data_IF_485112992281
#
_entry.id   IF_485112992281
#
_cell.length_a   1.000
_cell.length_b   1.000
_cell.length_c   1.000
_cell.angle_alpha   90.00
_cell.angle_beta   90.00
_cell.angle_gamma   90.00
#
_symmetry.space_group_name_H-M   'P 1'
#
loop_
_entity.id
_entity.type
_entity.pdbx_description
1 polymer ?
#
# COMPACT_ATOMS: atom_id res chain seq x y z
N UNK A 1 -9.45 -17.63 9.79
CA UNK A 1 -8.15 -17.05 10.82
C UNK A 1 -9.25 -16.50 12.40
N UNK A 2 -8.31 -16.15 13.13
CA UNK A 2 -9.05 -15.57 14.26
C UNK A 2 -8.73 -13.50 14.17
N UNK A 3 -9.22 -13.04 14.80
CA UNK A 3 -9.12 -11.61 14.24
C UNK A 3 -7.65 -10.99 14.84
N UNK A 4 -6.78 -11.99 15.51
CA UNK A 4 -5.67 -11.20 15.83
C UNK A 4 -4.60 -11.34 14.35
N UNK A 5 -4.92 -12.61 14.31
CA UNK A 5 -4.28 -13.06 12.42
C UNK A 5 -4.50 -12.21 11.41
N UNK A 6 -5.72 -11.56 10.80
CA UNK A 6 -6.46 -10.44 10.14
C UNK A 6 -5.94 -9.60 10.01
N UNK A 7 -5.93 -8.71 11.85
CA UNK A 7 -4.71 -7.39 12.07
C UNK A 7 -3.62 -7.65 11.62
N UNK A 8 -2.67 -8.90 11.69
CA UNK A 8 -1.11 -8.94 11.50
C UNK A 8 -1.13 -8.44 10.24
N UNK A 9 -2.22 -8.65 9.37
CA UNK A 9 -1.93 -8.55 8.13
C UNK A 9 -2.18 -6.96 7.32
N UNK A 10 -2.67 -6.63 8.43
CA UNK A 10 -2.98 -5.07 7.83
C UNK A 10 -2.40 -3.52 8.47
N UNK A 11 -2.27 -2.94 6.76
CA UNK A 11 -1.51 -1.77 7.31
C UNK A 11 -2.76 -0.94 7.47
N UNK A 12 -3.03 -0.40 9.04
CA UNK A 12 -4.17 0.32 9.50
C UNK A 12 -3.68 1.63 9.23
N UNK A 13 -4.40 2.25 8.85
CA UNK A 13 -4.49 3.49 7.36
C UNK A 13 -5.14 4.45 7.74
N UNK A 14 -4.51 5.84 8.01
CA UNK A 14 -5.00 7.23 8.00
C UNK A 14 -4.66 8.18 6.69
N UNK A 15 -5.07 8.26 5.72
CA UNK A 15 -4.86 9.05 4.60
C UNK A 15 -5.34 9.89 4.21
N UNK A 16 -6.41 10.73 4.87
CA UNK A 16 -7.14 12.07 4.44
C UNK A 16 -6.76 13.08 4.82
N UNK A 17 -6.81 14.20 3.81
CA UNK A 17 -5.99 15.14 3.46
C UNK A 17 -5.94 15.98 4.85
N UNK A 18 -7.08 16.22 5.95
CA UNK A 18 -7.15 17.03 6.91
C UNK A 18 -6.93 16.53 8.46
N UNK A 19 -6.40 14.98 8.04
CA UNK A 19 -5.31 14.02 9.28
C UNK A 19 -4.57 15.17 9.79
N UNK A 20 -5.11 15.17 11.55
CA UNK A 20 -4.11 15.64 12.39
C UNK A 20 -3.06 15.08 13.32
N UNK A 21 -1.89 15.47 13.71
CA UNK A 21 -1.04 14.76 14.67
C UNK A 21 -1.47 13.93 15.97
N UNK A 22 -2.68 14.41 16.04
CA UNK A 22 -3.14 13.57 17.46
C UNK A 22 -4.07 12.24 16.75
N UNK A 23 -4.58 12.85 15.57
CA UNK A 23 -5.61 11.07 15.01
C UNK A 23 -4.16 10.12 14.31
N UNK A 24 -3.01 10.49 13.73
CA UNK A 24 -1.99 9.66 13.70
C UNK A 24 -1.37 8.87 15.33
N UNK A 25 -1.57 9.67 16.24
CA UNK A 25 -1.26 9.05 17.44
C UNK A 25 -1.87 8.13 17.74
N UNK A 26 -3.20 8.94 17.34
CA UNK A 26 -4.27 7.48 17.74
C UNK A 26 -4.33 6.37 17.06
N UNK A 27 -4.02 6.80 15.63
CA UNK A 27 -3.75 5.12 15.11
C UNK A 27 -2.32 4.63 15.07
N UNK A 28 -0.98 5.00 15.42
CA UNK A 28 -0.26 4.42 15.81
C UNK A 28 -0.41 3.57 17.01
N UNK A 29 -1.09 3.90 17.99
CA UNK A 29 -1.41 3.12 19.38
C UNK A 29 -2.32 1.81 19.39
N UNK A 30 -3.21 2.38 18.43
CA UNK A 30 -4.78 0.99 17.83
C UNK A 30 -3.34 -0.01 17.27
N UNK A 31 -2.41 0.32 16.20
CA UNK A 31 -1.81 -0.33 15.53
C UNK A 31 -1.01 -1.23 16.31
N UNK A 32 -0.21 -0.67 17.50
CA UNK A 32 0.38 -1.67 18.26
C UNK A 32 -0.48 -2.44 19.20
N UNK A 33 -1.58 -1.74 19.71
CA UNK A 33 -2.39 -2.57 20.58
C UNK A 33 -2.87 -3.67 19.97
N UNK A 34 -3.41 -3.23 18.95
CA UNK A 34 -4.22 -4.61 17.70
C UNK A 34 -2.70 -5.34 17.06
N UNK A 35 -2.03 -4.88 16.84
CA UNK A 35 -0.76 -5.91 16.59
C UNK A 35 -0.63 -6.06 15.21
N UNK A 36 -1.30 -4.69 14.52
CA UNK A 36 -1.02 -4.46 12.77
C UNK A 36 0.08 -4.80 12.43
N UNK A 37 0.19 -5.24 11.09
CA UNK A 37 1.42 -4.80 10.44
C UNK A 37 2.50 -3.57 10.25
N UNK A 38 1.93 -2.59 9.87
CA UNK A 38 2.05 -1.36 9.89
C UNK A 38 0.97 -0.27 10.13
N UNK A 39 1.22 0.92 10.09
CA UNK A 39 0.45 2.09 9.97
C UNK A 39 0.68 2.87 8.63
N UNK A 40 -0.42 3.41 8.17
CA UNK A 40 -0.33 3.76 6.44
C UNK A 40 -0.64 5.50 6.69
N UNK A 41 0.31 6.40 6.22
CA UNK A 41 -0.02 7.89 6.85
C UNK A 41 1.14 8.74 5.76
N UNK A 42 0.10 9.64 5.97
CA UNK A 42 0.88 11.20 4.82
C UNK A 42 2.20 10.92 5.58
N UNK A 43 3.04 11.31 4.54
CA UNK A 43 4.51 11.79 4.09
C UNK A 43 4.86 12.39 4.95
N UNK A 44 4.03 14.09 5.85
CA UNK A 44 4.46 14.95 6.37
C UNK A 44 4.67 14.38 8.36
N UNK A 45 4.10 13.29 8.24
CA UNK A 45 3.71 12.53 9.61
C UNK A 45 4.72 11.72 9.65
N UNK A 46 5.75 11.43 8.73
CA UNK A 46 6.49 9.91 8.99
C UNK A 46 7.72 10.32 9.99
N UNK A 47 8.35 11.52 10.01
CA UNK A 47 9.46 12.02 10.89
C UNK A 47 8.89 11.84 12.28
N UNK A 48 7.43 12.34 12.65
CA UNK A 48 7.25 12.32 13.85
C UNK A 48 6.74 11.20 14.29
N UNK A 49 5.98 10.37 14.15
CA UNK A 49 5.76 8.85 13.87
C UNK A 49 6.78 8.05 14.51
N UNK A 50 7.62 8.07 13.67
CA UNK A 50 9.09 7.21 13.51
C UNK A 50 9.93 7.83 15.01
N UNK A 51 9.34 8.99 15.28
CA UNK A 51 10.09 9.56 16.83
C UNK A 51 9.12 8.85 18.12
N UNK A 52 7.51 9.01 17.85
CA UNK A 52 7.19 8.49 18.39
C UNK A 52 6.69 6.95 18.74
N UNK A 53 6.88 6.28 17.45
CA UNK A 53 6.77 4.21 18.16
C UNK A 53 7.95 3.87 18.68
N UNK A 54 9.37 4.45 17.87
CA UNK A 54 10.89 4.08 19.10
C UNK A 54 10.89 2.64 18.22
N UNK A 55 10.55 2.28 17.24
CA UNK A 55 10.79 1.05 16.71
C UNK A 55 9.74 0.10 16.81
N UNK A 56 8.85 -0.08 17.67
CA UNK A 56 7.80 -0.81 18.10
C UNK A 56 6.72 -0.95 17.10
N UNK A 57 7.09 -0.18 15.76
CA UNK A 57 5.49 -0.06 14.80
C UNK A 57 6.44 0.28 13.90
N UNK A 58 6.11 -0.66 12.65
CA UNK A 58 6.63 0.05 11.00
C UNK A 58 5.97 1.28 10.62
N UNK A 59 6.38 2.07 9.74
CA UNK A 59 5.39 2.90 9.52
C UNK A 59 5.11 3.16 7.62
N UNK A 60 4.35 2.69 7.12
CA UNK A 60 4.35 2.73 5.89
C UNK A 60 3.91 4.33 5.63
N UNK A 61 4.33 4.39 4.10
CA UNK A 61 3.64 6.14 3.64
C UNK A 61 3.64 5.72 2.41
N UNK A 62 2.97 6.76 1.58
CA UNK A 62 2.65 7.10 0.34
C UNK A 62 3.60 7.77 -0.53
N UNK A 63 3.52 7.83 -2.31
CA UNK A 63 4.82 8.49 -3.01
C UNK A 63 3.65 8.79 -4.14
N UNK A 64 3.57 9.74 -4.85
CA UNK A 64 2.90 10.19 -5.89
C UNK A 64 1.39 9.96 -5.49
N UNK A 65 0.89 10.16 -4.39
CA UNK A 65 -0.34 9.48 -4.06
C UNK A 65 -1.36 11.17 -4.08
N UNK A 66 -2.84 10.75 -4.16
CA UNK A 66 -3.33 9.52 -4.91
C UNK A 66 -3.22 9.51 -6.43
N UNK A 67 -2.73 10.52 -7.11
CA UNK A 67 -3.03 10.39 -8.35
C UNK A 67 -2.05 9.94 -9.56
N UNK A 68 -0.41 9.96 -8.96
CA UNK A 68 0.32 8.80 -9.43
C UNK A 68 0.89 9.60 -10.77
N UNK A 69 0.49 10.82 -10.89
CA UNK A 69 1.20 11.82 -12.50
C UNK A 69 2.57 11.97 -11.99
N UNK A 70 2.89 12.46 -10.91
CA UNK A 70 4.06 13.35 -10.69
C UNK A 70 4.99 12.59 -11.12
N UNK A 71 5.83 13.56 -11.93
CA UNK A 71 7.03 12.99 -12.80
C UNK A 71 8.37 12.09 -11.79
N UNK A 72 8.94 11.40 -12.62
CA UNK A 72 9.84 10.09 -11.81
C UNK A 72 10.59 10.62 -10.75
N UNK A 73 11.18 11.95 -11.30
CA UNK A 73 12.30 12.45 -10.37
C UNK A 73 11.73 12.99 -9.29
N UNK A 74 10.07 13.52 -9.33
CA UNK A 74 9.49 13.75 -8.29
C UNK A 74 9.39 13.09 -6.93
N UNK A 75 8.56 11.91 -7.71
CA UNK A 75 8.56 10.67 -6.67
C UNK A 75 9.98 9.61 -6.45
N UNK A 76 10.99 10.00 -6.83
CA UNK A 76 12.08 9.69 -6.14
C UNK A 76 12.50 10.28 -4.72
N UNK A 77 12.33 11.99 -5.54
CA UNK A 77 12.71 12.43 -3.91
C UNK A 77 11.42 12.58 -2.85
N UNK A 78 10.39 12.47 -2.89
CA UNK A 78 9.93 12.15 -2.57
C UNK A 78 10.15 10.93 -1.44
N UNK A 79 10.61 9.92 -2.35
CA UNK A 79 11.17 8.45 -1.71
C UNK A 79 11.93 9.01 -0.48
N UNK A 80 13.03 9.44 -1.04
CA UNK A 80 14.31 9.96 -0.25
C UNK A 80 14.15 10.11 0.93
N UNK A 81 13.10 11.35 0.70
CA UNK A 81 12.47 12.25 2.25
C UNK A 81 11.99 11.45 3.41
N UNK A 82 11.30 10.68 2.63
CA UNK A 82 9.92 9.83 3.19
C UNK A 82 11.38 8.64 3.82
N UNK A 83 11.99 7.76 3.07
CA UNK A 83 13.10 6.88 4.01
C UNK A 83 13.84 7.48 4.81
N UNK A 84 14.45 8.55 4.87
CA UNK A 84 15.40 9.67 5.59
C UNK A 84 14.76 9.61 7.59
N UNK A 85 12.99 10.20 6.90
CA UNK A 85 12.23 10.61 7.56
C UNK A 85 12.03 8.91 8.81
N UNK A 86 12.08 7.97 8.46
CA UNK A 86 12.25 6.87 8.97
C UNK A 86 11.29 5.75 8.13
N UNK A 87 10.32 5.99 6.84
CA UNK A 87 9.66 4.99 6.75
C UNK A 87 10.09 3.89 6.62
N UNK A 88 9.57 2.89 7.21
CA UNK A 88 9.92 1.30 7.13
C UNK A 88 8.97 0.57 5.63
N UNK A 89 8.38 1.11 5.15
CA UNK A 89 7.71 0.64 3.68
C UNK A 89 7.24 1.53 3.27
N UNK A 90 7.55 1.10 1.55
CA UNK A 90 6.90 2.52 0.86
C UNK A 90 5.63 1.82 0.01
N UNK A 91 4.16 2.84 -0.07
CA UNK A 91 3.43 2.55 -1.55
C UNK A 91 3.48 3.58 -2.72
N UNK A 92 3.88 3.31 -3.45
CA UNK A 92 3.96 4.14 -4.52
C UNK A 92 2.86 4.05 -5.47
N UNK A 93 2.19 5.18 -5.91
CA UNK A 93 1.28 5.19 -7.07
C UNK A 93 2.20 5.38 -8.34
N UNK A 94 1.67 4.33 -9.52
CA UNK A 94 2.23 4.65 -11.20
C UNK A 94 1.29 5.84 -11.53
N UNK A 95 1.86 6.05 -12.29
CA UNK A 95 1.40 6.95 -13.89
C UNK A 95 0.22 6.02 -14.75
N UNK A 96 -0.62 6.16 -14.07
CA UNK A 96 -1.63 5.15 -15.28
C UNK A 96 -2.24 5.82 -16.40
N UNK A 97 -1.54 7.62 -16.40
CA UNK A 97 -1.73 7.91 -18.41
C UNK A 97 -0.17 7.13 -18.83
N UNK A 98 0.78 6.92 -18.07
CA UNK A 98 1.67 6.06 -19.29
C UNK A 98 1.44 4.86 -19.62
N UNK A 99 0.24 4.23 -18.59
CA UNK A 99 -0.28 2.75 -19.27
C UNK A 99 -1.25 3.18 -19.64
N UNK A 100 -1.78 3.69 -20.24
CA UNK A 100 -2.84 4.21 -21.38
C UNK A 100 -2.30 4.24 -22.38
N UNK A 101 -1.17 5.15 -22.62
CA UNK A 101 -0.30 5.35 -23.79
C UNK A 101 0.77 3.97 -23.76
N UNK A 102 0.54 3.38 -23.58
CA UNK A 102 1.16 1.66 -23.42
C UNK A 102 3.01 2.21 -23.51
N UNK A 103 3.17 3.08 -22.38
CA UNK A 103 4.77 3.38 -22.00
C UNK A 103 5.55 2.60 -21.20
N UNK A 104 5.51 1.67 -21.36
CA UNK A 104 6.27 0.17 -20.56
C UNK A 104 7.09 0.24 -20.02
N UNK A 105 8.23 1.19 -21.08
CA UNK A 105 9.52 0.79 -20.45
C UNK A 105 9.52 2.45 -19.73
N UNK A 106 8.71 3.03 -19.77
CA UNK A 106 9.01 4.15 -18.94
C UNK A 106 8.05 3.90 -17.47
N UNK A 107 7.05 3.14 -17.84
CA UNK A 107 6.45 2.49 -16.12
C UNK A 107 7.47 1.90 -15.03
N UNK A 108 8.70 1.08 -15.99
CA UNK A 108 9.47 -0.05 -15.40
C UNK A 108 10.93 0.95 -14.91
N UNK A 109 11.23 1.94 -15.67
CA UNK A 109 12.21 3.02 -15.67
C UNK A 109 11.54 3.89 -14.22
N UNK A 110 9.99 3.87 -14.25
CA UNK A 110 9.98 4.79 -12.26
C UNK A 110 10.06 3.59 -11.85
N UNK A 111 9.15 2.63 -11.55
CA UNK A 111 9.15 1.10 -10.77
C UNK A 111 10.76 1.30 -9.93
N UNK A 112 11.82 0.80 -11.11
CA UNK A 112 13.14 0.74 -10.64
C UNK A 112 14.06 1.78 -10.32
N UNK A 113 13.55 3.51 -10.63
CA UNK A 113 14.02 4.26 -10.24
C UNK A 113 14.10 4.55 -8.36
N UNK A 114 12.48 4.53 -8.03
CA UNK A 114 11.72 4.23 -6.85
C UNK A 114 12.60 3.53 -5.95
N UNK A 115 12.76 2.22 -6.91
CA UNK A 115 12.86 0.76 -5.45
C UNK A 115 14.03 1.07 -5.18
N UNK A 116 15.12 2.01 -5.96
CA UNK A 116 16.61 1.71 -5.33
C UNK A 116 16.55 3.14 -4.52
N UNK A 117 15.68 4.02 -4.43
CA UNK A 117 15.36 5.17 -3.62
C UNK A 117 14.87 4.46 -2.03
N UNK A 118 14.10 3.42 -2.24
CA UNK A 118 13.88 2.77 -0.98
C UNK A 118 14.87 2.29 0.07
N UNK A 119 16.07 2.22 -0.94
CA UNK A 119 17.62 1.60 -0.07
C UNK A 119 16.75 -0.10 0.68
N UNK A 120 16.38 -0.97 0.54
CA UNK A 120 16.10 -2.30 0.59
C UNK A 120 14.93 -2.66 1.49
N UNK A 121 14.05 -0.90 1.56
CA UNK A 121 12.62 -1.07 2.24
C UNK A 121 11.55 -1.93 0.95
N UNK A 122 10.40 -2.84 1.52
CA UNK A 122 9.68 -2.95 0.88
C UNK A 122 9.22 -2.07 -0.27
N UNK A 123 8.75 -2.06 -1.42
CA UNK A 123 8.10 -0.77 -2.37
C UNK A 123 7.20 -2.04 -2.78
N UNK A 124 5.44 -0.93 -2.06
CA UNK A 124 4.03 -1.81 -2.67
C UNK A 124 3.86 -0.91 -3.98
N UNK A 125 3.49 -0.97 -4.90
CA UNK A 125 3.37 -0.74 -6.58
C UNK A 125 2.18 -0.84 -6.24
N UNK A 126 0.98 0.61 -6.18
CA UNK A 126 0.01 0.46 -6.57
C UNK A 126 -0.68 0.84 -7.78
N UNK A 127 -1.15 0.26 -8.52
CA UNK A 127 -1.58 0.12 -9.75
C UNK A 127 -3.20 1.09 -10.03
N UNK A 128 -4.00 0.87 -9.34
CA UNK A 128 -5.05 1.72 -9.30
C UNK A 128 -6.54 1.09 -10.01
N UNK A 129 -6.44 -0.70 -9.56
CA UNK A 129 -7.19 -1.42 -10.38
C UNK A 129 -8.82 -0.60 -11.39
N UNK A 130 -8.67 -0.31 -10.88
CA UNK A 130 -10.53 0.46 -11.39
C UNK A 130 -10.21 1.53 -12.34
N UNK A 131 -9.25 1.56 -12.56
CA UNK A 131 -8.70 2.12 -13.89
C UNK A 131 -8.17 1.20 -15.00
N UNK A 132 -8.07 0.16 -15.05
CA UNK A 132 -7.45 -0.67 -15.51
C UNK A 132 -8.32 -1.91 -16.46
N UNK A 133 -8.02 -2.25 -17.54
CA UNK A 133 -8.53 -3.60 -18.09
C UNK A 133 -7.65 -4.65 -17.46
N UNK A 134 -8.00 -5.87 -17.61
CA UNK A 134 -7.38 -7.15 -17.42
C UNK A 134 -6.02 -7.40 -17.54
N UNK A 135 -5.71 -6.95 -19.03
CA UNK A 135 -4.97 -7.26 -19.69
C UNK A 135 -3.56 -5.99 -19.64
N UNK A 136 -3.99 -4.64 -18.89
CA UNK A 136 -2.89 -3.87 -18.23
C UNK A 136 -2.29 -4.64 -17.20
N UNK A 137 -3.90 -4.90 -16.52
CA UNK A 137 -3.29 -5.32 -14.98
C UNK A 137 -2.45 -6.33 -15.25
N UNK A 138 -2.40 -7.60 -15.77
CA UNK A 138 -1.30 -8.78 -16.71
C UNK A 138 -0.10 -8.08 -16.49
N UNK A 139 -0.01 -7.51 -17.42
CA UNK A 139 1.30 -6.67 -18.19
C UNK A 139 2.32 -5.91 -17.08
N UNK A 140 1.03 -5.17 -15.96
CA UNK A 140 1.62 -4.74 -14.76
C UNK A 140 2.46 -5.60 -13.87
N UNK A 141 1.66 -6.82 -13.45
CA UNK A 141 2.36 -8.05 -12.89
C UNK A 141 3.47 -8.13 -13.06
N UNK A 142 3.70 -8.64 -14.87
CA UNK A 142 5.11 -8.85 -15.11
C UNK A 142 5.91 -7.92 -14.80
N UNK A 143 6.27 -6.32 -15.28
CA UNK A 143 6.75 -5.49 -14.91
C UNK A 143 7.14 -5.28 -13.64
N UNK A 144 6.00 -5.82 -12.35
CA UNK A 144 6.39 -5.71 -10.91
C UNK A 144 7.30 -7.03 -10.64
N UNK A 145 7.09 -8.22 -11.19
CA UNK A 145 7.82 -9.50 -11.02
C UNK A 145 9.37 -9.49 -11.33
N UNK A 146 9.66 -8.54 -12.75
CA UNK A 146 11.03 -8.34 -13.47
C UNK A 146 11.63 -7.40 -12.72
N UNK A 147 11.00 -6.11 -11.82
CA UNK A 147 11.64 -5.52 -11.12
C UNK A 147 11.58 -5.58 -9.79
N UNK A 148 10.70 -6.96 -9.33
CA UNK A 148 11.39 -7.73 -8.28
C UNK A 148 10.72 -6.57 -6.89
N UNK A 149 9.71 -5.98 -6.98
CA UNK A 149 8.59 -5.37 -6.14
C UNK A 149 8.39 -6.32 -5.14
N UNK A 150 8.42 -6.01 -4.13
CA UNK A 150 7.88 -7.12 -2.53
C UNK A 150 6.05 -6.95 -2.98
N UNK A 151 5.58 -5.88 -3.52
CA UNK A 151 3.72 -6.03 -3.47
C UNK A 151 3.71 -5.26 -4.31
N UNK A 152 2.55 -6.08 -5.36
CA UNK A 152 1.33 -4.65 -6.37
C UNK A 152 0.03 -4.78 -5.26
N UNK A 153 -0.73 -3.40 -5.00
CA UNK A 153 -1.34 -3.19 -4.51
C UNK A 153 -2.43 -2.60 -5.20
N UNK A 154 -3.76 -3.11 -5.23
CA UNK A 154 -4.61 -2.61 -6.14
C UNK A 154 -4.99 -1.23 -6.21
N UNK A 155 -5.37 -0.72 -4.89
CA UNK A 155 -6.27 0.43 -4.57
C UNK A 155 -5.30 1.91 -4.17
N UNK A 156 -5.47 2.67 -4.34
CA UNK A 156 -5.45 3.98 -3.59
C UNK A 156 -6.71 4.22 -2.29
N UNK A 157 -7.61 3.79 -2.77
CA UNK A 157 -9.13 3.96 -2.19
C UNK A 157 -9.22 5.68 -2.15
N UNK A 158 -8.94 6.31 -3.17
CA UNK A 158 -9.72 7.68 -3.58
C UNK A 158 -9.77 7.60 -4.98
N UNK A 159 -10.26 6.91 -5.87
CA UNK A 159 -10.83 6.73 -7.07
C UNK A 159 -12.00 6.09 -6.91
N UNK A 160 -12.52 5.47 -8.48
CA UNK A 160 -13.96 5.06 -8.65
C UNK A 160 -14.66 3.86 -7.49
N UNK A 161 -12.87 3.16 -7.49
CA UNK A 161 -12.76 1.62 -6.85
C UNK A 161 -11.82 1.61 -6.05
N UNK A 162 -12.18 0.32 -5.17
CA UNK A 162 -11.70 -0.20 -4.70
C UNK A 162 -10.81 -1.34 -4.90
N UNK A 163 -10.27 -2.48 -4.03
CA UNK A 163 -10.26 -3.79 -4.11
C UNK A 163 -11.48 -4.75 -4.48
N UNK A 164 -11.23 -5.65 -5.36
CA UNK A 164 -12.30 -6.37 -6.21
C UNK A 164 -11.94 -8.12 -5.40
N UNK A 165 -12.51 -8.82 -5.66
CA UNK A 165 -12.45 -9.95 -4.93
C UNK A 165 -11.82 -10.83 -6.41
N UNK A 166 -12.37 -10.37 -7.48
CA UNK A 166 -11.85 -10.44 -8.94
C UNK A 166 -10.11 -9.88 -9.34
N UNK A 167 -9.94 -8.84 -8.61
CA UNK A 167 -8.91 -8.27 -9.14
C UNK A 167 -7.46 -8.98 -8.30
N UNK A 168 -8.25 -9.38 -6.70
CA UNK A 168 -6.95 -10.18 -6.24
C UNK A 168 -6.45 -11.15 -6.41
N UNK A 169 -7.79 -12.26 -7.17
CA UNK A 169 -7.19 -13.38 -7.85
C UNK A 169 -6.60 -12.82 -9.14
N UNK A 170 -7.30 -12.35 -10.02
CA UNK A 170 -6.02 -11.90 -11.03
C UNK A 170 -4.82 -11.72 -11.15
N UNK A 171 -4.41 -10.96 -9.58
CA UNK A 171 -2.86 -10.50 -9.52
C UNK A 171 -2.36 -11.43 -8.81
N UNK A 172 -2.79 -12.45 -8.19
CA UNK A 172 -2.49 -13.57 -7.44
C UNK A 172 -2.03 -14.56 -8.45
N UNK A 173 -2.84 -15.25 -9.43
CA UNK A 173 -2.27 -16.05 -10.23
C UNK A 173 -1.20 -15.47 -11.58
N UNK A 174 -0.80 -13.96 -11.90
CA UNK A 174 -0.18 -13.61 -12.72
C UNK A 174 1.10 -13.14 -11.53
N UNK A 175 1.46 -13.29 -10.49
CA UNK A 175 2.29 -12.92 -10.09
C UNK A 175 3.57 -13.79 -9.13
N UNK A 176 4.93 -14.10 -9.34
CA UNK A 176 5.67 -15.38 -8.92
C UNK A 176 5.33 -15.23 -7.48
N UNK A 177 5.21 -16.37 -6.43
CA UNK A 177 5.58 -16.35 -5.25
C UNK A 177 6.42 -15.20 -4.47
N UNK A 178 7.30 -14.87 -4.98
CA UNK A 178 8.27 -13.58 -4.40
C UNK A 178 7.66 -12.02 -4.28
N UNK A 179 6.49 -12.17 -5.28
CA UNK A 179 5.82 -10.63 -5.45
C UNK A 179 4.43 -10.83 -4.65
N UNK A 180 3.89 -9.94 -3.43
CA UNK A 180 3.07 -10.23 -2.50
C UNK A 180 1.69 -9.21 -3.16
N UNK A 181 0.86 -9.66 -2.74
CA UNK A 181 -0.52 -9.21 -2.91
C UNK A 181 -1.32 -8.06 -2.11
N UNK A 182 -1.27 -6.89 -1.89
CA UNK A 182 -1.94 -5.58 -1.28
C UNK A 182 -3.12 -5.84 -1.52
N UNK A 183 -4.23 -5.95 -1.09
CA UNK A 183 -5.81 -5.62 -0.94
C UNK A 183 -6.25 -4.29 -0.69
N UNK A 184 -6.56 -3.31 -1.25
CA UNK A 184 -6.98 -2.55 -0.49
C UNK A 184 -8.25 -1.29 -1.14
N UNK A 185 -8.71 -0.19 -0.13
CA UNK A 185 -10.21 0.31 -0.51
C UNK A 185 -11.59 -0.36 -0.42
N UNK A 186 -12.10 0.18 0.20
CA UNK A 186 -13.08 -0.34 0.57
C UNK A 186 -13.72 -1.63 1.31
N UNK A 187 -12.09 -2.13 2.46
CA UNK A 187 -12.14 -3.14 2.92
C UNK A 187 -12.91 -2.75 4.41
N UNK A 188 -14.35 -2.98 5.10
CA UNK A 188 -14.49 -2.36 5.95
C UNK A 188 -15.07 -3.53 7.51
N UNK A 189 -15.22 -4.65 6.67
CA UNK A 189 -15.29 -5.52 7.92
C UNK A 189 -14.41 -6.99 8.15
N UNK A 190 -14.10 -7.54 9.07
CA UNK A 190 -13.21 -8.29 9.44
C UNK A 190 -13.36 -9.93 8.35
N UNK A 191 -15.20 -9.62 7.99
CA UNK A 191 -15.28 -11.01 7.03
C UNK A 191 -14.71 -10.23 5.97
N UNK A 192 -14.71 -9.50 5.05
CA UNK A 192 -13.85 -8.79 3.78
C UNK A 192 -12.81 -9.01 3.89
N UNK A 193 -12.10 -8.43 5.33
CA UNK A 193 -10.44 -8.91 4.98
C UNK A 193 -10.08 -10.24 5.07
N UNK A 194 -10.90 -11.13 5.82
CA UNK A 194 -10.78 -12.87 5.68
C UNK A 194 -10.77 -13.02 4.18
N UNK A 195 -11.96 -13.05 3.58
CA UNK A 195 -11.84 -13.21 1.83
C UNK A 195 -11.00 -12.86 0.95
N UNK A 196 -9.96 -11.56 1.42
CA UNK A 196 -9.16 -11.13 0.22
C UNK A 196 -8.02 -12.25 0.74
N UNK A 197 -7.54 -12.57 2.30
CA UNK A 197 -6.64 -13.36 2.55
C UNK A 197 -6.55 -14.81 2.04
N UNK A 198 -7.67 -15.11 1.87
CA UNK A 198 -8.25 -16.43 1.44
C UNK A 198 -7.69 -16.70 -0.31
N UNK A 199 -8.00 -15.44 -0.86
CA UNK A 199 -7.89 -15.00 -2.32
C UNK A 199 -6.52 -15.11 -3.07
N UNK A 200 -5.54 -15.21 -1.64
CA UNK A 200 -3.97 -15.22 -1.82
C UNK A 200 -3.55 -13.35 -1.74
N UNK A 201 -4.00 -12.39 -0.81
CA UNK A 201 -3.80 -11.00 -0.63
C UNK A 201 -2.73 -11.76 0.24
N UNK A 202 -1.53 -10.86 0.75
CA UNK A 202 -0.36 -10.90 1.57
C UNK A 202 -0.71 -9.81 3.26
N UNK A 203 -1.49 -8.74 2.45
CA UNK A 203 -1.91 -7.76 2.99
C UNK A 203 -2.92 -6.87 2.88
N UNK A 204 -3.55 -5.87 4.07
CA UNK A 204 -4.82 -5.39 3.25
C UNK A 204 -4.81 -3.98 4.13
N UNK A 205 -4.95 -2.93 2.91
CA UNK A 205 -5.02 -1.66 3.36
C UNK A 205 -6.44 -1.22 3.67
N UNK A 206 -6.85 -0.69 5.26
CA UNK A 206 -7.90 -0.32 5.23
C UNK A 206 -7.60 0.56 6.86
N UNK A 207 -8.72 1.07 7.14
CA UNK A 207 -8.92 2.38 8.27
C UNK A 207 -10.00 1.84 8.79
N UNK A 208 -11.00 0.55 9.10
CA UNK A 208 -11.76 -0.13 9.61
C UNK A 208 -12.14 -0.83 10.43
N UNK A 209 -10.97 -2.16 10.22
CA UNK A 209 -11.21 -3.26 10.56
C UNK A 209 -10.79 -3.08 12.42
N UNK A 210 -9.70 -1.94 12.71
CA UNK A 210 -9.41 -2.23 14.10
C UNK A 210 -10.16 -1.30 14.79
N UNK A 211 -11.43 -0.81 14.19
CA UNK A 211 -12.48 -0.11 15.05
C UNK A 211 -13.77 -1.51 15.29
N UNK A 212 -13.65 -2.38 14.36
CA UNK A 212 -14.61 -3.06 14.65
C UNK A 212 -13.62 -4.19 15.21
N UNK A 213 -12.75 -5.17 15.26
CA UNK A 213 -12.25 -5.59 16.17
C UNK A 213 -12.51 -5.09 17.44
N UNK A 214 -12.11 -4.09 17.51
CA UNK A 214 -12.32 -3.19 19.19
C UNK A 214 -14.36 -3.26 19.44
N UNK A 215 -15.32 -3.44 18.54
CA UNK A 215 -16.20 -3.86 18.92
C UNK A 215 -16.63 -5.02 19.35
N UNK A 216 -15.96 -6.45 18.68
CA UNK A 216 -16.22 -7.84 19.44
C UNK A 216 -15.72 -8.30 20.51
N UNK A 217 -14.58 -7.35 21.02
CA UNK A 217 -13.79 -7.92 22.15
C UNK A 217 -14.07 -6.91 23.46
#
# INVERSE_FOLDING_TARGET
MDTATILSHVDHTLLKPESTWEQIKTLCDEAMEFGCATVCIPPSFVKQAAAYVQGNLKICTVIGFPNGYNTTAAKIFETKDAVENGASEIDMVINNGLVKDRQWDDIAHEIAGIKAACLGRPLKVIIETCLLSDMEKIKLCQLAAKEEVAYVKTSTGFSTGGATREDVALLRENLPASVKVKASGGIRTLEDGQAYLDLGADRLGASALVGEARKQG
#
